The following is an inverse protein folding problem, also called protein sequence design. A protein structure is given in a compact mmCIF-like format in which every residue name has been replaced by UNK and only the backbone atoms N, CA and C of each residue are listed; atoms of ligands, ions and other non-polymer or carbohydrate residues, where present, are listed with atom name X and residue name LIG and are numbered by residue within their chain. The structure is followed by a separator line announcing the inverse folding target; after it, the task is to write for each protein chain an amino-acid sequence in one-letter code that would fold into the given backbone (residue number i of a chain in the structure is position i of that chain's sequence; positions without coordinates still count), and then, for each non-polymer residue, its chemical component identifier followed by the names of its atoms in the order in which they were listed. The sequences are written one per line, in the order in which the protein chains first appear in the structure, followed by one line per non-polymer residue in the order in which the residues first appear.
data_IF_036653407716
#
_entry.id   IF_036653407716
#
_cell.length_a   1.000
_cell.length_b   1.000
_cell.length_c   1.000
_cell.angle_alpha   90.00
_cell.angle_beta   90.00
_cell.angle_gamma   90.00
#
_symmetry.space_group_name_H-M   'P 1'
#
loop_
_entity.id
_entity.type
_entity.pdbx_description
1 polymer ?
#
# COMPACT_ATOMS: atom_id res chain seq x y z
N UNK A 1 -8.59 5.71 4.67
CA UNK A 1 -7.26 6.01 5.45
C UNK A 1 -7.14 7.29 6.42
N UNK A 2 -6.64 7.90 5.26
CA UNK A 2 -6.24 9.42 5.98
C UNK A 2 -7.12 10.14 6.53
N UNK A 3 -8.50 10.13 6.15
CA UNK A 3 -9.37 10.80 7.03
C UNK A 3 -9.98 10.12 8.47
N UNK A 4 -9.34 8.41 8.85
CA UNK A 4 -9.26 7.61 9.43
C UNK A 4 -8.20 8.29 10.80
N UNK A 5 -7.20 8.50 9.78
CA UNK A 5 -5.77 8.81 10.80
C UNK A 5 -5.64 10.01 11.67
N UNK A 6 -6.18 10.71 10.55
CA UNK A 6 -6.44 12.26 10.96
C UNK A 6 -7.30 12.50 12.30
N UNK A 7 -8.39 11.74 12.41
CA UNK A 7 -9.52 11.69 13.45
C UNK A 7 -9.02 10.98 14.83
N UNK A 8 -8.09 9.87 14.21
CA UNK A 8 -7.35 9.56 15.28
C UNK A 8 -5.83 10.17 15.98
N UNK A 9 -5.96 11.61 15.68
CA UNK A 9 -4.91 12.35 16.05
C UNK A 9 -3.45 12.56 15.48
N UNK A 10 -3.66 11.25 13.63
CA UNK A 10 -2.02 11.64 13.47
C UNK A 10 -1.75 13.25 12.28
N UNK A 11 -1.16 13.52 12.57
CA UNK A 11 -0.18 14.51 11.59
C UNK A 11 0.87 14.06 10.59
N UNK A 12 0.30 14.90 9.22
CA UNK A 12 1.17 14.71 7.89
C UNK A 12 0.85 13.52 7.32
N UNK A 13 -0.47 12.91 7.71
CA UNK A 13 -1.23 11.69 6.71
C UNK A 13 -2.16 12.22 6.03
N UNK A 14 -1.58 13.20 5.08
CA UNK A 14 -2.83 13.83 4.00
C UNK A 14 -2.97 12.46 3.09
N UNK A 15 -4.70 12.46 2.36
CA UNK A 15 -4.02 11.39 1.32
C UNK A 15 -3.10 11.00 0.31
N UNK A 16 -2.34 11.88 -0.23
CA UNK A 16 -1.39 11.41 -1.30
C UNK A 16 -0.30 10.65 -0.17
N UNK A 17 0.10 11.51 0.42
CA UNK A 17 1.13 10.33 2.08
C UNK A 17 0.53 8.91 1.95
N UNK A 18 -0.64 9.11 2.67
CA UNK A 18 -1.03 7.74 2.98
C UNK A 18 -1.16 6.72 1.85
N UNK A 19 -1.54 7.14 0.15
CA UNK A 19 -1.76 6.16 -0.83
C UNK A 19 -0.40 6.15 -1.02
N UNK A 20 0.75 6.66 -1.20
CA UNK A 20 2.21 6.09 -1.37
C UNK A 20 2.47 5.42 0.16
N UNK A 21 2.32 5.49 1.13
CA UNK A 21 2.86 4.78 2.24
C UNK A 21 2.05 3.29 1.75
N UNK A 22 0.46 3.30 1.85
CA UNK A 22 0.31 2.09 0.86
C UNK A 22 0.74 1.22 0.20
N UNK A 23 1.07 1.83 -0.97
CA UNK A 23 2.22 1.95 -2.18
C UNK A 23 3.54 0.85 -1.72
N UNK A 24 4.15 1.75 -0.76
CA UNK A 24 5.73 1.09 0.15
C UNK A 24 5.15 -0.27 1.01
N UNK A 25 4.02 -0.43 1.92
CA UNK A 25 4.22 -1.38 2.74
C UNK A 25 2.93 -2.62 2.03
N UNK A 26 2.98 -2.26 0.61
CA UNK A 26 2.66 -3.30 -0.07
C UNK A 26 1.38 -4.01 -0.14
N UNK A 27 0.20 -2.91 0.12
CA UNK A 27 -0.91 -2.85 0.46
C UNK A 27 -1.35 -2.45 -0.64
N UNK A 28 -0.98 -1.59 -1.74
CA UNK A 28 -1.77 -1.53 -3.19
C UNK A 28 -0.05 -2.17 -4.05
N UNK A 29 -0.52 -3.16 -5.18
CA UNK A 29 0.72 -3.48 -6.42
C UNK A 29 0.56 -2.48 -7.39
N UNK A 30 0.77 -1.46 -7.31
CA UNK A 30 0.76 -0.08 -8.31
C UNK A 30 1.80 -0.30 -9.06
N UNK A 31 3.06 -1.18 -8.89
CA UNK A 31 3.99 -1.62 -10.05
C UNK A 31 3.34 -1.28 -11.81
N UNK A 32 4.37 -0.38 -12.42
CA UNK A 32 3.87 -0.25 -13.60
C UNK A 32 4.13 -1.64 -14.23
N UNK A 33 3.65 -1.25 -15.87
CA UNK A 33 3.95 -2.49 -16.63
C UNK A 33 4.96 -2.58 -17.26
N UNK A 34 5.34 -4.09 -16.70
CA UNK A 34 6.83 -4.43 -17.47
C UNK A 34 8.01 -4.28 -16.35
N UNK A 35 7.32 -3.96 -15.04
CA UNK A 35 7.93 -3.58 -13.95
C UNK A 35 8.28 -5.55 -13.60
N UNK A 36 9.42 -5.74 -13.41
CA UNK A 36 10.48 -7.50 -12.90
C UNK A 36 9.58 -7.46 -11.59
N UNK A 37 9.54 -6.60 -11.06
CA UNK A 37 9.03 -7.14 -9.10
C UNK A 37 7.30 -7.13 -9.35
N UNK A 38 6.70 -7.01 -10.35
CA UNK A 38 4.95 -6.80 -10.13
C UNK A 38 4.61 -7.97 -9.87
N UNK A 39 5.08 -9.32 -11.08
CA UNK A 39 4.78 -10.27 -10.73
C UNK A 39 5.18 -11.16 -9.54
N UNK A 40 6.07 -10.78 -9.05
CA UNK A 40 6.71 -11.35 -7.84
C UNK A 40 5.68 -11.07 -6.29
N UNK A 41 5.99 -9.51 -6.43
CA UNK A 41 4.90 -9.22 -5.24
C UNK A 41 3.42 -9.73 -5.89
N UNK A 42 2.95 -10.08 -6.65
CA UNK A 42 1.29 -10.05 -7.15
C UNK A 42 1.22 -11.89 -6.29
N UNK A 43 2.16 -12.42 -6.43
CA UNK A 43 2.75 -14.12 -6.19
C UNK A 43 2.70 -14.17 -4.48
N UNK A 44 3.43 -13.44 -4.18
CA UNK A 44 3.92 -13.41 -2.22
C UNK A 44 2.20 -13.31 -1.97
N UNK A 45 1.53 -12.48 -2.60
CA UNK A 45 0.51 -11.66 -2.16
C UNK A 45 -1.04 -12.87 -2.37
N UNK A 46 -0.86 -13.76 -3.42
CA UNK A 46 -1.14 -14.61 -3.47
C UNK A 46 -1.70 -15.70 -2.31
N UNK A 47 -0.29 -15.70 -2.13
CA UNK A 47 0.39 -16.67 -1.23
C UNK A 47 -0.15 -16.40 -0.22
N UNK A 48 -0.12 -15.50 0.87
CA UNK A 48 -0.22 -14.53 1.82
C UNK A 48 -1.84 -15.42 2.37
N UNK A 49 -1.76 -16.20 3.31
CA UNK A 49 -2.62 -16.17 3.88
C UNK A 49 -3.31 -15.25 5.04
N UNK A 50 -4.09 -15.08 4.90
CA UNK A 50 -4.50 -13.90 6.22
C UNK A 50 -4.93 -14.61 7.50
N UNK A 51 -4.55 -13.98 8.65
CA UNK A 51 -4.48 -14.72 10.30
C UNK A 51 -6.22 -14.65 10.18
#
# INVERSE_FOLDING_TARGET
LSKDLKRRGWRFVGPTTVYAFMQAMGVVNDHIDGCEWRAVCEAERLAFVRP
#
